data_IF_953922452293
#
_entry.id   IF_953922452293
#
_cell.length_a   1.000
_cell.length_b   1.000
_cell.length_c   1.000
_cell.angle_alpha   90.00
_cell.angle_beta   90.00
_cell.angle_gamma   90.00
#
_symmetry.space_group_name_H-M   'P 1'
#
loop_
_entity.id
_entity.type
_entity.pdbx_description
1 polymer ?
#
# COMPACT_ATOMS: atom_id res chain seq x y z
N UNK A 1 4.62 18.92 -1.12
CA UNK A 1 3.09 18.99 -2.15
C UNK A 1 2.63 17.84 -2.60
N UNK A 2 3.75 16.74 -2.77
CA UNK A 2 3.58 15.52 -3.06
C UNK A 2 2.53 14.66 -2.14
N UNK A 3 3.06 14.63 -0.98
CA UNK A 3 2.30 14.20 0.51
C UNK A 3 0.68 14.88 0.63
N UNK A 4 0.61 15.88 0.02
CA UNK A 4 -0.50 16.56 0.35
C UNK A 4 -1.51 16.10 -0.80
N UNK A 5 -1.24 15.81 -2.03
CA UNK A 5 -1.94 15.20 -2.54
C UNK A 5 -2.09 13.65 -2.72
N UNK A 6 -1.29 12.92 -1.97
CA UNK A 6 -1.76 11.42 -1.66
C UNK A 6 -2.71 12.12 -0.64
N UNK A 7 -2.35 12.40 0.03
CA UNK A 7 -3.11 12.93 1.50
C UNK A 7 -4.95 12.79 0.96
N UNK A 8 -4.76 13.53 -0.11
CA UNK A 8 -6.03 14.53 -1.06
C UNK A 8 -6.53 13.47 -2.02
N UNK A 9 -6.09 12.66 -2.35
CA UNK A 9 -6.73 11.28 -3.11
C UNK A 9 -6.82 9.86 -2.16
N UNK A 10 -6.55 9.96 -1.00
CA UNK A 10 -6.71 8.97 -0.45
C UNK A 10 -8.16 9.42 0.48
N UNK A 11 -8.35 10.60 0.30
CA UNK A 11 -9.42 10.95 1.29
C UNK A 11 -10.70 11.31 0.14
N UNK A 12 -10.26 11.73 -0.98
CA UNK A 12 -10.93 11.80 -1.91
C UNK A 12 -11.75 10.52 -2.57
N UNK A 13 -10.83 9.24 -2.27
CA UNK A 13 -11.29 7.94 -2.96
C UNK A 13 -12.10 7.38 -1.98
N UNK A 14 -11.79 8.06 -0.22
CA UNK A 14 -12.58 6.99 0.74
C UNK A 14 -13.97 7.69 0.49
N UNK A 15 -14.36 9.14 -0.21
CA UNK A 15 -15.08 9.51 -0.61
C UNK A 15 -16.36 9.04 -0.97
N UNK A 16 -15.07 9.21 -2.53
CA UNK A 16 -16.17 8.17 -3.18
C UNK A 16 -16.77 6.82 -2.95
N UNK A 17 -15.78 6.33 -2.12
CA UNK A 17 -16.63 4.83 -2.10
C UNK A 17 -17.34 4.65 -1.08
N UNK A 18 -17.78 5.64 -0.05
CA UNK A 18 -19.06 6.11 0.66
C UNK A 18 -20.13 6.16 0.27
N UNK A 19 -19.65 6.38 -1.24
CA UNK A 19 -20.88 6.50 -2.04
C UNK A 19 -21.55 4.83 -2.83
N UNK A 20 -20.40 4.28 -2.78
CA UNK A 20 -20.59 2.88 -3.53
C UNK A 20 -20.38 1.88 -2.55
N UNK A 21 -20.37 1.43 -1.86
CA UNK A 21 -20.44 0.33 -0.80
C UNK A 21 -21.66 -0.44 -0.39
N UNK A 22 -22.70 -0.56 -1.12
CA UNK A 22 -24.01 -0.98 -0.57
C UNK A 22 -24.10 -2.45 -1.57
N UNK A 23 -23.39 -3.24 -1.92
CA UNK A 23 -23.16 -4.41 -2.33
C UNK A 23 -22.45 -5.75 -1.82
N UNK A 24 -22.25 -5.82 -0.65
CA UNK A 24 -21.87 -7.46 0.09
C UNK A 24 -22.93 -8.57 -0.12
N UNK A 25 -22.68 -9.44 -0.94
CA UNK A 25 -24.23 -10.18 -0.86
C UNK A 25 -24.29 -11.08 0.40
N UNK A 26 -23.59 -11.10 1.31
CA UNK A 26 -23.99 -11.15 2.88
C UNK A 26 -24.51 -10.28 3.93
N UNK A 27 -24.18 -9.30 3.28
CA UNK A 27 -25.27 -8.16 4.09
C UNK A 27 -26.23 -8.03 3.31
N UNK A 28 -26.98 -8.53 4.37
CA UNK A 28 -28.56 -8.40 4.12
C UNK A 28 -28.95 -7.23 3.47
N UNK A 29 -29.75 -6.62 2.98
CA UNK A 29 -30.44 -5.34 2.38
C UNK A 29 -30.59 -4.70 3.31
N UNK A 30 -29.34 -3.73 3.05
CA UNK A 30 -29.64 -2.19 4.09
C UNK A 30 -31.03 -2.04 4.83
N UNK A 31 -31.10 -2.27 5.65
CA UNK A 31 -32.99 -2.37 6.40
C UNK A 31 -33.15 -1.21 6.36
N UNK A 32 -32.13 -0.21 6.56
CA UNK A 32 -32.44 1.64 6.36
C UNK A 32 -33.34 1.97 5.62
N UNK A 33 -33.23 1.99 4.06
CA UNK A 33 -33.94 2.31 3.02
C UNK A 33 -34.84 1.65 3.26
N UNK A 34 -35.21 0.64 3.71
CA UNK A 34 -37.22 -0.36 4.00
C UNK A 34 -37.77 0.29 4.84
N UNK A 35 -37.07 0.01 6.05
CA UNK A 35 -37.71 0.31 7.53
C UNK A 35 -38.13 1.37 7.29
N UNK A 36 -37.23 2.37 6.33
CA UNK A 36 -37.53 4.19 6.73
C UNK A 36 -39.13 4.31 6.12
N UNK A 37 -39.22 4.02 4.98
CA UNK A 37 -40.26 4.13 4.73
C UNK A 37 -41.68 3.47 4.70
N UNK A 38 -41.16 1.97 5.61
CA UNK A 38 -42.45 1.74 6.18
C UNK A 38 -42.74 1.92 7.42
N UNK A 39 -41.98 2.69 7.76
CA UNK A 39 -41.94 3.20 9.42
C UNK A 39 -42.58 4.37 9.09
N UNK A 40 -42.43 5.67 8.38
CA UNK A 40 -42.33 6.67 7.87
C UNK A 40 -44.30 6.39 7.55
N UNK A 41 -44.68 4.99 6.10
CA UNK A 41 -46.02 5.04 5.98
C UNK A 41 -46.66 4.53 7.04
N UNK A 42 -46.11 3.40 8.13
CA UNK A 42 -46.84 3.19 9.28
C UNK A 42 -47.27 4.31 10.35
N UNK A 43 -46.49 5.40 10.26
CA UNK A 43 -46.41 6.87 10.97
C UNK A 43 -47.21 7.70 10.73
N UNK A 44 -47.56 7.71 9.28
CA UNK A 44 -48.94 8.32 8.52
C UNK A 44 -50.01 7.94 8.92
N UNK A 45 -49.96 6.71 8.55
CA UNK A 45 -50.87 5.77 8.79
C UNK A 45 -51.57 5.93 10.38
N UNK A 46 -50.43 5.42 11.26
CA UNK A 46 -50.75 5.94 12.66
C UNK A 46 -51.23 7.38 12.89
N UNK A 47 -50.88 8.04 12.50
CA UNK A 47 -51.25 9.62 12.45
C UNK A 47 -52.37 9.98 11.98
N UNK A 48 -52.89 9.71 10.85
CA UNK A 48 -54.43 9.68 9.94
C UNK A 48 -55.20 8.76 11.29
N UNK A 49 -54.50 7.68 11.89
CA UNK A 49 -55.83 6.78 12.29
C UNK A 49 -55.99 7.44 13.79
N UNK A 50 -55.45 8.34 14.32
CA UNK A 50 -55.77 9.54 15.56
C UNK A 50 -56.38 10.15 15.56
N UNK A 51 -56.50 10.46 13.89
CA UNK A 51 -57.62 11.59 13.63
C UNK A 51 -58.65 10.90 13.91
N UNK A 52 -59.55 9.72 13.55
CA UNK A 52 -60.80 9.64 13.82
C UNK A 52 -61.43 8.71 14.95
N UNK A 53 -60.29 9.06 16.15
CA UNK A 53 -60.76 8.30 17.37
C UNK A 53 -62.37 8.61 17.66
N UNK A 54 -63.46 8.37 18.37
CA UNK A 54 -64.06 9.04 18.75
C UNK A 54 -64.29 9.65 20.20
N UNK A 55 -64.31 10.67 20.05
CA UNK A 55 -64.05 11.67 20.90
C UNK A 55 -64.93 11.34 22.49
N UNK A 56 -65.04 11.25 23.61
CA UNK A 56 -66.24 11.49 24.77
C UNK A 56 -66.67 12.72 25.20
N UNK A 57 -67.53 13.46 26.24
CA UNK A 57 -68.03 14.47 25.86
C UNK A 57 -67.46 15.54 27.25
N UNK A 58 -66.05 14.91 27.52
CA UNK A 58 -65.04 15.47 28.44
C UNK A 58 -63.85 15.99 27.57
N UNK A 59 -64.04 15.66 26.52
CA UNK A 59 -62.75 16.11 25.50
C UNK A 59 -62.06 14.80 25.25
N UNK A 60 -61.96 14.08 25.78
CA UNK A 60 -60.81 12.83 25.75
C UNK A 60 -61.55 11.76 24.64
N UNK A 61 -59.93 10.95 23.44
CA UNK A 61 -60.39 10.28 23.08
C UNK A 61 -60.62 8.96 23.39
N UNK A 62 -61.62 8.32 23.01
CA UNK A 62 -62.02 7.12 23.40
C UNK A 62 -61.26 5.83 22.41
N UNK A 63 -60.11 5.42 23.00
CA UNK A 63 -59.39 4.52 22.35
C UNK A 63 -60.20 3.13 22.59
N UNK A 64 -60.49 1.85 21.53
CA UNK A 64 -60.65 0.46 22.20
C UNK A 64 -59.75 -0.24 22.19
N UNK A 65 -60.51 -1.21 23.55
CA UNK A 65 -59.11 -1.73 24.38
C UNK A 65 -57.88 -2.67 23.59
N UNK A 66 -58.69 -3.09 22.19
CA UNK A 66 -57.89 -3.52 21.21
C UNK A 66 -57.12 -2.71 20.25
N UNK A 67 -57.33 -1.35 19.97
CA UNK A 67 -56.24 -0.47 19.72
C UNK A 67 -54.97 -0.36 20.65
N UNK A 68 -55.31 0.17 22.22
CA UNK A 68 -54.29 0.11 23.11
C UNK A 68 -53.02 -0.92 23.17
N UNK A 69 -54.02 -2.20 22.62
CA UNK A 69 -52.81 -3.43 22.47
C UNK A 69 -52.20 -3.66 21.33
N UNK A 70 -52.81 -2.86 20.25
CA UNK A 70 -51.75 -2.85 18.88
C UNK A 70 -50.65 -1.84 18.87
N UNK A 71 -51.31 -0.76 19.86
CA UNK A 71 -50.37 0.32 20.50
C UNK A 71 -49.26 -0.20 20.87
N UNK A 72 -49.60 -0.60 22.10
CA UNK A 72 -48.53 -1.13 22.42
C UNK A 72 -47.58 -2.44 22.40
N UNK A 73 -47.87 -3.20 21.15
CA UNK A 73 -47.19 -4.33 20.69
C UNK A 73 -46.33 -3.65 19.13
N UNK A 74 -46.78 -2.69 19.25
CA UNK A 74 -45.64 -2.07 18.04
C UNK A 74 -44.77 -1.05 18.52
N UNK A 75 -45.03 -0.61 19.72
CA UNK A 75 -43.83 0.01 20.50
C UNK A 75 -43.39 -0.93 20.91
N UNK A 76 -43.53 -2.24 21.39
CA UNK A 76 -42.40 -3.23 21.89
C UNK A 76 -41.82 -3.18 20.84
N UNK A 77 -42.68 -3.93 19.58
CA UNK A 77 -41.38 -4.14 18.85
C UNK A 77 -40.33 -2.73 17.97
N UNK A 78 -41.05 -1.73 18.24
CA UNK A 78 -39.81 -0.21 17.57
C UNK A 78 -38.91 -0.21 18.81
N UNK A 79 -39.48 -0.95 19.84
CA UNK A 79 -37.94 -0.70 21.04
C UNK A 79 -37.12 -2.11 20.94
N UNK A 80 -37.66 -3.32 20.58
CA UNK A 80 -36.86 -4.26 20.56
C UNK A 80 -36.31 -3.89 18.83
N UNK A 81 -36.77 -3.29 17.52
CA UNK A 81 -35.99 -2.99 16.88
C UNK A 81 -34.66 -1.70 16.97
N UNK A 82 -35.10 -1.45 18.09
CA UNK A 82 -33.72 -0.01 18.05
C UNK A 82 -32.69 -0.60 19.09
N UNK A 83 -33.19 -1.53 20.07
CA UNK A 83 -32.16 -2.42 20.45
C UNK A 83 -31.15 -3.51 19.82
N UNK A 84 -31.56 -4.03 18.75
CA UNK A 84 -31.12 -4.77 18.07
C UNK A 84 -30.05 -3.97 16.79
N UNK A 85 -30.41 -2.72 16.46
CA UNK A 85 -30.06 -1.87 16.06
C UNK A 85 -28.78 -1.67 16.94
N UNK A 86 -28.80 -1.42 17.92
CA UNK A 86 -27.93 -0.32 19.13
C UNK A 86 -26.69 -1.89 19.41
N UNK A 87 -27.50 -3.32 19.40
CA UNK A 87 -26.27 -4.28 19.51
C UNK A 87 -25.15 -4.34 18.16
N UNK A 88 -26.17 -3.85 16.93
CA UNK A 88 -25.30 -3.54 15.41
C UNK A 88 -24.63 -2.84 15.29
N UNK A 89 -24.93 -1.66 15.61
CA UNK A 89 -23.57 -1.01 16.19
C UNK A 89 -22.61 -0.68 17.13
N UNK A 90 -23.03 -1.01 18.20
CA UNK A 90 -21.63 -1.52 19.28
C UNK A 90 -21.06 -2.56 18.35
N UNK A 91 -21.88 -3.69 18.02
CA UNK A 91 -20.70 -5.17 17.26
C UNK A 91 -19.63 -4.15 16.52
N UNK A 92 -20.40 -3.73 15.69
CA UNK A 92 -19.57 -2.76 14.37
C UNK A 92 -18.59 -1.89 14.72
N UNK A 93 -18.74 -1.20 15.85
CA UNK A 93 -17.72 -0.35 16.78
C UNK A 93 -16.74 -1.73 17.31
N UNK A 94 -16.91 -2.15 17.56
CA UNK A 94 -16.17 -3.60 18.55
C UNK A 94 -15.39 -3.97 17.10
N UNK A 95 -15.55 -4.41 16.28
CA UNK A 95 -15.45 -4.66 15.24
C UNK A 95 -14.15 -3.73 14.54
N UNK A 96 -14.13 -2.18 14.66
CA UNK A 96 -13.75 -1.17 14.03
C UNK A 96 -12.22 -0.76 15.19
N UNK A 97 -12.42 -1.36 16.24
CA UNK A 97 -11.43 -1.23 17.22
C UNK A 97 -10.28 -1.87 16.91
N UNK A 98 -9.37 -1.28 16.17
CA UNK A 98 -7.96 -1.65 16.06
C UNK A 98 -7.17 -2.26 17.61
N UNK A 99 -7.18 -3.40 18.16
CA UNK A 99 -6.52 -3.46 19.24
C UNK A 99 -4.90 -3.40 19.43
N UNK A 100 -4.26 -3.12 20.79
CA UNK A 100 -3.40 -2.74 20.62
C UNK A 100 -2.19 -3.64 20.63
N UNK A 101 -2.47 -4.90 20.53
CA UNK A 101 -1.83 -6.08 20.17
C UNK A 101 -1.24 -6.01 18.75
N UNK A 102 -2.41 -5.40 17.73
CA UNK A 102 -2.31 -5.31 16.14
C UNK A 102 -1.02 -4.23 15.73
N UNK A 103 -1.42 -2.69 16.78
CA UNK A 103 -0.70 -2.11 16.86
C UNK A 103 0.89 -2.81 16.75
N UNK A 104 1.25 -3.06 18.14
CA UNK A 104 2.41 -3.27 18.55
C UNK A 104 2.96 -4.60 17.57
N UNK A 105 2.36 -5.27 16.87
CA UNK A 105 2.42 -6.21 15.69
C UNK A 105 2.91 -6.00 14.73
N UNK A 106 2.25 -4.97 14.41
CA UNK A 106 2.59 -4.17 12.86
C UNK A 106 4.06 -3.44 13.16
N UNK A 107 4.37 -2.78 13.90
CA UNK A 107 5.09 -1.95 14.33
C UNK A 107 6.13 -2.90 14.52
N UNK A 108 6.21 -3.33 15.13
CA UNK A 108 7.40 -4.38 15.04
C UNK A 108 8.01 -5.07 13.05
N UNK A 109 6.50 -5.27 12.94
CA UNK A 109 7.06 -5.59 11.63
C UNK A 109 7.63 -5.10 10.64
N UNK A 110 7.27 -3.51 10.45
CA UNK A 110 7.71 -2.79 9.69
C UNK A 110 9.24 -2.10 10.50
N UNK A 111 9.51 -2.32 11.48
CA UNK A 111 10.83 -2.20 12.41
C UNK A 111 11.42 -3.08 11.62
N UNK A 112 11.33 -4.47 11.45
CA UNK A 112 12.09 -5.47 11.01
C UNK A 112 12.32 -4.94 9.55
N UNK A 113 11.15 -4.82 8.73
CA UNK A 113 11.74 -4.63 7.16
C UNK A 113 12.80 -3.16 7.30
N UNK A 114 11.93 -2.10 7.86
CA UNK A 114 13.19 -0.86 7.99
C UNK A 114 14.79 -1.57 7.94
N UNK A 115 14.90 -2.28 9.11
CA UNK A 115 16.47 -2.71 9.48
C UNK A 115 16.92 -3.51 8.42
N UNK A 116 16.05 -3.99 7.61
CA UNK A 116 16.89 -4.74 6.20
C UNK A 116 17.46 -3.77 5.06
N UNK A 117 17.53 -2.20 5.08
CA UNK A 117 18.28 -1.21 5.08
C UNK A 117 19.50 -1.28 5.39
N UNK A 118 19.69 -1.64 6.64
CA UNK A 118 21.34 -1.66 7.19
C UNK A 118 21.98 -2.92 6.57
N UNK A 119 21.35 -4.00 6.17
CA UNK A 119 22.01 -5.21 5.88
C UNK A 119 23.33 -5.53 4.40
N UNK A 120 22.95 -4.26 3.37
CA UNK A 120 23.94 -4.00 2.72
C UNK A 120 25.19 -3.47 3.42
N UNK A 121 25.45 -2.58 4.42
CA UNK A 121 26.93 -2.10 4.64
C UNK A 121 27.38 -3.40 6.09
N UNK A 122 26.93 -4.14 6.59
CA UNK A 122 27.30 -5.29 6.88
C UNK A 122 27.56 -6.61 6.04
N UNK A 123 26.69 -6.68 4.43
CA UNK A 123 27.49 -7.45 4.14
C UNK A 123 28.66 -6.53 2.81
N UNK A 124 28.43 -5.83 2.81
CA UNK A 124 29.84 -5.10 1.59
C UNK A 124 31.14 -4.27 3.17
N UNK A 125 32.24 -4.35 2.78
CA UNK A 125 33.35 -4.17 3.57
C UNK A 125 33.72 -2.92 4.12
N UNK A 126 33.91 -2.91 4.96
CA UNK A 126 34.19 -1.42 5.92
C UNK A 126 35.05 -0.25 5.48
N UNK A 127 36.55 -0.70 4.96
CA UNK A 127 37.07 0.51 4.64
C UNK A 127 36.41 0.36 2.98
N UNK A 128 35.21 1.52 2.68
CA UNK A 128 35.03 1.33 1.37
C UNK A 128 35.88 2.58 0.63
N UNK A 129 36.20 3.56 0.73
CA UNK A 129 37.50 4.62 0.42
C UNK A 129 38.25 3.77 -0.36
N UNK A 130 39.06 2.83 0.21
CA UNK A 130 39.76 1.82 0.05
C UNK A 130 39.23 0.97 -0.62
N UNK A 131 38.57 0.21 -0.46
CA UNK A 131 37.43 -1.15 -1.36
C UNK A 131 37.38 0.10 -2.27
N UNK A 132 36.26 0.99 -2.64
CA UNK A 132 35.95 1.40 -4.03
C UNK A 132 38.02 2.04 -5.16
N UNK A 133 38.43 2.23 -4.31
CA UNK A 133 39.71 2.60 -4.98
C UNK A 133 40.71 1.10 -5.31
N UNK A 134 40.13 0.10 -4.64
CA UNK A 134 40.85 -1.48 -4.97
C UNK A 134 39.84 -1.96 -5.94
N UNK A 135 38.51 -1.66 -5.64
CA UNK A 135 37.26 -2.41 -6.44
C UNK A 135 37.29 -1.37 -7.61
N UNK A 136 38.32 -1.63 -8.78
CA UNK A 136 38.05 -1.27 -10.28
C UNK A 136 36.80 -1.31 -10.47
N UNK A 137 36.45 -0.20 -11.49
CA UNK A 137 35.05 0.17 -11.81
C UNK A 137 34.42 -1.60 -12.44
N UNK A 138 34.77 -2.68 -12.85
CA UNK A 138 34.58 -3.79 -12.69
C UNK A 138 33.85 -4.57 -11.55
N UNK A 139 33.80 -4.31 -10.04
CA UNK A 139 33.23 -5.17 -9.13
C UNK A 139 32.11 -4.20 -8.90
N UNK A 140 32.13 -2.69 -8.85
CA UNK A 140 30.80 -2.14 -9.18
C UNK A 140 30.18 -2.39 -10.04
N UNK A 141 30.33 -2.20 -10.89
CA UNK A 141 29.47 -3.01 -12.37
C UNK A 141 28.88 -4.71 -11.99
N UNK A 142 29.68 -5.30 -11.04
CA UNK A 142 28.86 -6.68 -11.00
C UNK A 142 27.96 -6.51 -9.96
N UNK A 143 27.61 -5.14 -8.98
CA UNK A 143 26.79 -5.13 -7.77
C UNK A 143 26.02 -4.72 -8.58
N UNK A 144 26.14 -3.43 -9.70
CA UNK A 144 25.05 -2.78 -10.60
C UNK A 144 24.18 -3.64 -11.36
N UNK A 145 25.05 -4.53 -11.62
CA UNK A 145 24.47 -5.98 -12.76
C UNK A 145 23.76 -6.72 -12.31
N UNK A 146 23.83 -7.03 -10.77
CA UNK A 146 22.97 -7.63 -9.69
C UNK A 146 21.54 -6.51 -9.42
N UNK A 147 22.06 -4.69 -9.27
CA UNK A 147 20.72 -3.79 -9.29
C UNK A 147 19.52 -4.03 -10.42
N UNK A 148 20.23 -4.55 -11.49
CA UNK A 148 19.74 -4.13 -12.95
C UNK A 148 18.58 -5.64 -12.60
N UNK A 149 19.47 -6.91 -12.25
CA UNK A 149 18.97 -8.04 -12.67
C UNK A 149 17.57 -8.24 -11.26
N UNK A 150 17.75 -7.40 -9.91
CA UNK A 150 16.81 -7.36 -9.24
C UNK A 150 15.48 -6.46 -9.57
N UNK A 151 15.93 -4.92 -9.84
CA UNK A 151 14.96 -4.23 -10.16
C UNK A 151 14.09 -4.34 -11.28
N UNK A 152 14.59 -5.57 -12.26
CA UNK A 152 13.87 -6.30 -13.35
C UNK A 152 12.89 -7.02 -13.04
N UNK A 153 13.25 -8.01 -11.95
CA UNK A 153 13.10 -9.11 -11.56
C UNK A 153 11.84 -8.30 -10.52
N UNK A 154 11.58 -7.88 -9.89
CA UNK A 154 10.74 -6.73 -9.10
C UNK A 154 9.68 -6.51 -9.63
N UNK A 155 10.02 -5.34 -11.09
CA UNK A 155 9.31 -5.06 -12.16
C UNK A 155 8.15 -6.33 -12.80
N UNK A 156 9.07 -7.09 -13.18
CA UNK A 156 8.22 -8.18 -14.11
C UNK A 156 7.65 -9.56 -13.56
N UNK A 157 8.03 -9.61 -12.31
CA UNK A 157 7.88 -10.89 -10.81
C UNK A 157 6.81 -10.51 -10.18
N UNK A 158 6.81 -9.37 -9.71
CA UNK A 158 5.82 -8.84 -9.01
C UNK A 158 5.08 -7.78 -8.73
N UNK A 159 5.95 -6.45 -9.31
CA UNK A 159 5.15 -5.58 -9.16
C UNK A 159 4.03 -5.08 -10.61
N UNK A 160 4.19 -5.96 -11.98
CA UNK A 160 3.57 -6.03 -12.71
C UNK A 160 2.17 -6.67 -12.64
N UNK A 161 2.49 -8.70 -12.36
CA UNK A 161 1.39 -9.53 -11.80
C UNK A 161 0.24 -8.58 -11.12
N UNK A 162 1.10 -8.34 -9.87
CA UNK A 162 0.27 -7.61 -9.24
C UNK A 162 -0.90 -6.78 -9.47
N UNK A 163 -0.39 -5.35 -10.26
CA UNK A 163 -0.58 -4.40 -10.69
C UNK A 163 -1.99 -4.92 -12.20
N UNK A 164 -2.13 -5.99 -12.61
CA UNK A 164 -2.76 -6.38 -13.11
C UNK A 164 -4.10 -7.88 -13.25
N UNK A 165 -3.56 -7.91 -12.00
CA UNK A 165 -4.62 -8.73 -11.06
C UNK A 165 -5.57 -8.03 -10.70
N UNK A 166 -5.65 -6.77 -9.95
CA UNK A 166 -6.39 -6.01 -9.29
C UNK A 166 -7.67 -5.39 -10.42
N UNK A 167 -8.77 -5.48 -9.90
CA UNK A 167 -10.30 -5.07 -10.68
C UNK A 167 -10.22 -4.04 -11.65
N UNK A 168 -8.76 -3.05 -11.76
CA UNK A 168 -8.25 -2.10 -12.72
C UNK A 168 -8.77 -2.07 -14.35
N UNK A 169 -9.19 -0.76 -14.72
CA UNK A 169 -8.80 -1.24 -16.24
C UNK A 169 -7.46 -1.58 -16.66
N UNK A 170 -7.00 -2.67 -17.22
CA UNK A 170 -5.50 -2.95 -17.88
C UNK A 170 -5.15 -1.79 -18.52
N UNK A 171 -5.36 -1.12 -18.55
CA UNK A 171 -5.20 0.07 -20.29
C UNK A 171 -4.81 1.41 -19.02
N UNK A 172 -5.55 1.10 -17.82
CA UNK A 172 -5.31 2.51 -17.01
C UNK A 172 -3.42 1.78 -16.33
N UNK A 173 -3.71 0.51 -15.57
CA UNK A 173 -2.38 0.53 -15.43
C UNK A 173 -1.52 0.19 -16.32
N UNK A 174 -1.56 -0.16 -17.87
CA UNK A 174 -0.27 0.27 -18.89
C UNK A 174 -0.35 1.92 -18.91
N UNK A 175 -1.47 2.55 -18.92
CA UNK A 175 -1.33 4.25 -18.73
C UNK A 175 -0.08 4.36 -17.63
N UNK A 176 -0.37 4.44 -16.38
CA UNK A 176 0.57 4.25 -14.70
C UNK A 176 1.81 3.91 -15.07
N UNK A 177 2.21 3.17 -15.58
CA UNK A 177 3.46 2.25 -15.98
C UNK A 177 4.13 2.86 -16.94
N UNK A 178 3.56 3.37 -18.11
CA UNK A 178 4.23 4.54 -19.46
C UNK A 178 4.47 5.90 -18.68
N UNK A 179 3.43 6.47 -17.82
CA UNK A 179 3.24 7.65 -17.12
C UNK A 179 4.74 7.75 -16.32
N UNK A 180 4.89 6.50 -15.33
CA UNK A 180 6.60 6.62 -14.23
C UNK A 180 7.53 6.70 -15.46
N UNK A 181 7.35 5.85 -16.22
CA UNK A 181 8.57 5.46 -16.97
C UNK A 181 9.12 7.11 -18.06
N UNK A 182 8.45 7.71 -18.27
CA UNK A 182 8.22 9.09 -18.77
C UNK A 182 8.53 9.60 -17.94
N UNK A 183 8.23 10.02 -16.59
CA UNK A 183 8.64 11.27 -16.10
C UNK A 183 9.42 10.76 -15.52
N UNK A 184 10.37 9.48 -15.13
CA UNK A 184 11.37 9.49 -14.53
C UNK A 184 12.40 9.53 -16.05
N UNK A 185 12.04 9.62 -16.85
CA UNK A 185 12.86 9.77 -18.16
C UNK A 185 12.89 11.33 -18.51
N UNK A 186 12.22 12.02 -17.79
CA UNK A 186 11.91 13.34 -18.44
C UNK A 186 13.15 14.35 -17.28
N UNK A 187 12.78 14.06 -15.96
CA UNK A 187 13.66 14.21 -14.67
C UNK A 187 15.16 13.94 -15.11
N UNK A 188 15.31 12.79 -15.82
CA UNK A 188 16.46 12.66 -16.19
C UNK A 188 17.20 13.45 -16.86
N UNK A 189 16.81 13.81 -18.14
CA UNK A 189 16.69 14.27 -19.40
C UNK A 189 16.82 15.73 -18.73
N UNK A 190 16.44 16.35 -17.82
CA UNK A 190 16.01 17.66 -17.87
C UNK A 190 17.64 17.70 -16.61
N UNK A 191 17.83 16.91 -15.53
CA UNK A 191 18.54 17.16 -14.42
C UNK A 191 20.19 16.92 -14.99
N UNK A 192 20.25 16.05 -15.70
CA UNK A 192 21.44 15.43 -16.17
C UNK A 192 22.29 16.20 -17.74
N UNK A 193 23.26 17.37 -16.87
CA UNK A 193 23.95 18.04 -17.63
C UNK A 193 25.19 17.36 -17.97
N UNK A 194 25.76 16.90 -16.53
CA UNK A 194 27.17 16.00 -16.79
C UNK A 194 27.11 14.67 -16.34
N UNK A 195 28.01 13.56 -16.52
CA UNK A 195 27.75 12.10 -16.25
C UNK A 195 27.82 12.07 -14.77
N UNK A 196 28.48 12.79 -13.81
CA UNK A 196 28.43 13.18 -12.49
C UNK A 196 27.21 12.92 -11.99
N UNK A 197 26.28 14.52 -12.46
CA UNK A 197 25.24 15.13 -12.33
C UNK A 197 24.22 13.57 -12.69
N UNK A 198 24.76 12.87 -13.54
CA UNK A 198 23.28 11.93 -13.82
C UNK A 198 23.62 10.82 -12.59
N UNK A 199 24.64 10.61 -12.49
CA UNK A 199 24.69 9.28 -11.23
C UNK A 199 23.94 9.63 -10.05
N UNK A 200 23.86 11.06 -9.61
CA UNK A 200 23.52 11.62 -8.93
C UNK A 200 22.00 11.83 -8.63
N UNK A 201 21.63 11.88 -10.16
CA UNK A 201 20.06 11.96 -10.26
C UNK A 201 19.63 10.94 -10.11
N UNK A 202 20.33 9.70 -10.64
CA UNK A 202 20.00 8.46 -10.50
C UNK A 202 19.65 7.95 -9.01
N UNK A 203 20.69 8.49 -8.19
CA UNK A 203 20.49 8.18 -6.76
C UNK A 203 19.13 8.77 -6.24
N UNK A 204 18.76 10.16 -6.48
CA UNK A 204 17.71 10.80 -5.63
C UNK A 204 16.28 10.47 -6.64
N UNK A 205 15.98 9.91 -7.71
CA UNK A 205 15.37 9.18 -8.40
C UNK A 205 15.11 7.50 -7.58
N UNK A 206 15.90 7.30 -7.58
CA UNK A 206 15.94 5.88 -6.65
C UNK A 206 15.55 5.51 -5.52
N UNK A 207 16.11 6.94 -4.16
CA UNK A 207 15.70 7.28 -3.12
C UNK A 207 14.11 7.32 -3.12
N UNK A 208 13.72 8.48 -4.01
CA UNK A 208 12.33 8.85 -4.28
C UNK A 208 11.63 6.94 -4.64
N UNK A 209 11.84 6.40 -5.51
CA UNK A 209 11.11 5.63 -5.65
C UNK A 209 10.48 4.72 -4.81
N UNK A 210 12.36 4.00 -3.83
CA UNK A 210 12.35 3.38 -2.57
C UNK A 210 10.95 3.66 -1.49
N UNK A 211 11.00 5.08 -1.17
CA UNK A 211 10.03 6.07 -0.62
C UNK A 211 8.74 5.73 -0.82
N UNK A 212 8.59 5.34 -1.74
CA UNK A 212 6.91 5.05 -2.66
C UNK A 212 6.77 3.78 -2.08
N UNK A 213 7.52 2.49 -2.89
CA UNK A 213 7.61 1.32 -2.06
C UNK A 213 7.92 0.98 -0.89
N UNK A 214 8.33 1.86 -0.29
CA UNK A 214 8.75 1.63 1.59
C UNK A 214 6.99 2.10 2.54
N UNK A 215 6.66 2.81 1.60
CA UNK A 215 5.09 3.37 2.18
C UNK A 215 3.87 2.48 1.62
N UNK A 216 3.96 2.02 0.39
CA UNK A 216 2.94 0.17 0.01
C UNK A 216 3.36 -0.69 0.57
N UNK A 217 4.86 -1.27 1.13
CA UNK A 217 5.16 -2.05 2.01
C UNK A 217 4.52 -1.75 3.15
N UNK A 218 4.60 -0.18 3.89
CA UNK A 218 3.75 -0.06 5.15
C UNK A 218 2.72 -0.65 5.15
N UNK A 219 1.70 0.31 4.52
CA UNK A 219 0.40 -0.02 4.04
C UNK A 219 -0.07 -1.67 4.02
N UNK A 220 0.81 -2.51 2.99
CA UNK A 220 0.30 -4.16 3.07
C UNK A 220 0.64 -4.38 4.47
N UNK A 221 1.65 -4.42 5.33
CA UNK A 221 1.97 -5.00 6.33
C UNK A 221 0.75 -4.14 7.77
N UNK A 222 0.83 -3.04 7.48
CA UNK A 222 -0.66 -2.61 8.63
C UNK A 222 -2.34 -3.73 7.98
N UNK A 223 -2.21 -3.30 7.04
CA UNK A 223 -3.98 -4.11 6.39
C UNK A 223 -3.64 -5.45 6.74
N UNK A 224 -2.92 -5.87 6.41
CA UNK A 224 -2.68 -7.81 6.83
C UNK A 224 -2.97 -8.28 8.12
N UNK A 225 -1.82 -7.06 8.75
CA UNK A 225 -2.68 -7.11 10.61
C UNK A 225 -3.91 -6.78 11.34
N UNK A 226 -4.72 -5.95 10.33
CA UNK A 226 -5.96 -5.59 10.69
C UNK A 226 -7.07 -7.28 10.11
N UNK A 227 -6.42 -7.32 9.18
CA UNK A 227 -7.24 -9.12 8.96
C UNK A 227 -6.98 -10.04 9.16
N UNK A 228 -5.52 -10.26 9.63
CA UNK A 228 -4.82 -11.07 11.03
C UNK A 228 -3.80 -11.16 11.34
N UNK A 229 -3.51 -11.83 12.23
CA UNK A 229 -2.15 -11.72 12.97
C UNK A 229 -0.92 -13.36 12.23
N UNK A 230 -1.70 -13.71 11.46
CA UNK A 230 -1.31 -14.88 10.78
C UNK A 230 -0.80 -14.08 9.22
N UNK A 231 -1.92 -13.69 8.33
CA UNK A 231 -1.29 -13.13 7.49
C UNK A 231 -0.34 -11.97 7.51
N UNK A 232 -0.68 -11.21 8.61
CA UNK A 232 0.48 -9.78 8.80
C UNK A 232 1.98 -10.36 8.86
N UNK A 233 1.95 -11.67 10.00
CA UNK A 233 3.29 -11.97 9.51
C UNK A 233 3.86 -13.07 8.35
N UNK A 234 2.85 -13.30 7.65
CA UNK A 234 3.34 -14.00 6.60
C UNK A 234 3.82 -12.76 5.24
N UNK A 235 3.17 -11.49 4.99
CA UNK A 235 3.17 -10.38 4.52
C UNK A 235 4.34 -9.77 5.11
N UNK A 236 4.96 -9.44 6.22
CA UNK A 236 5.93 -8.75 7.08
C UNK A 236 7.27 -9.80 6.36
N UNK A 237 7.02 -10.86 6.61
CA UNK A 237 8.35 -11.87 5.87
C UNK A 237 8.37 -11.71 4.68
N UNK A 238 7.63 -12.24 4.07
CA UNK A 238 7.43 -11.85 2.30
C UNK A 238 7.80 -10.69 1.85
N UNK A 239 7.75 -9.49 2.26
CA UNK A 239 8.08 -7.99 2.57
C UNK A 239 9.85 -8.33 2.90
N UNK A 240 9.76 -8.59 4.16
CA UNK A 240 11.69 -8.29 4.23
C UNK A 240 12.32 -9.14 3.32
N UNK A 241 11.15 -10.39 2.86
CA UNK A 241 12.79 -11.21 2.00
C UNK A 241 12.53 -10.54 0.79
N UNK A 242 11.70 -9.62 0.18
CA UNK A 242 12.05 -9.19 -1.28
C UNK A 242 12.88 -7.81 -1.03
N UNK A 243 12.69 -7.58 0.46
CA UNK A 243 13.73 -5.58 0.17
C UNK A 243 15.14 -6.22 0.33
N UNK A 244 15.75 -7.24 0.87
CA UNK A 244 17.24 -7.36 1.09
C UNK A 244 17.73 -7.54 -0.53
N UNK A 245 17.36 -8.16 -1.94
CA UNK A 245 17.91 -7.98 -3.12
C UNK A 245 17.81 -6.76 -3.10
N UNK A 246 16.62 -5.64 -2.91
CA UNK A 246 16.31 -4.59 -3.44
C UNK A 246 17.70 -3.42 -2.87
N UNK A 247 17.55 -3.15 -1.37
CA UNK A 247 18.99 -2.36 -0.52
C UNK A 247 20.00 -3.23 -0.78
N UNK A 248 20.19 -4.09 -1.41
CA UNK A 248 21.48 -4.24 -1.97
C UNK A 248 21.78 -3.38 -3.10
N UNK A 249 20.40 -3.36 -3.95
CA UNK A 249 20.59 -2.67 -5.71
C UNK A 249 20.87 -1.28 -4.83
N UNK A 250 19.89 -0.74 -4.56
CA UNK A 250 19.60 0.80 -3.71
C UNK A 250 21.36 1.64 -2.87
N UNK A 251 21.80 0.50 -2.16
CA UNK A 251 23.18 0.73 -2.20
C UNK A 251 24.33 1.04 -3.32
N UNK A 252 24.16 -0.19 -4.48
CA UNK A 252 25.01 -0.02 -5.13
C UNK A 252 24.70 0.90 -6.02
N UNK A 253 23.48 1.74 -6.50
CA UNK A 253 23.23 2.43 -6.73
C UNK A 253 23.76 3.88 -5.90
N UNK A 254 23.62 4.22 -5.06
CA UNK A 254 24.23 5.06 -4.05
C UNK A 254 25.93 5.40 -3.90
N UNK A 255 26.42 4.02 -3.79
CA UNK A 255 27.80 4.17 -4.07
C UNK A 255 28.43 4.78 -5.43
N UNK A 256 27.83 4.14 -6.62
CA UNK A 256 28.18 4.75 -8.08
C UNK A 256 27.63 6.17 -7.79
N UNK A 257 27.12 6.73 -7.25
CA UNK A 257 26.73 8.29 -7.26
C UNK A 257 27.59 8.77 -5.52
N UNK A 258 28.66 8.21 -5.30
CA UNK A 258 29.48 8.67 -4.55
C UNK A 258 29.04 9.25 -3.34
N UNK A 259 28.38 8.14 -2.57
CA UNK A 259 27.95 8.06 -1.20
C UNK A 259 28.98 7.06 -0.06
N UNK A 260 29.63 8.38 0.69
CA UNK A 260 29.58 7.44 1.59
C UNK A 260 28.87 6.56 2.44
N UNK A 261 29.38 5.06 2.71
CA UNK A 261 28.89 3.93 3.47
C UNK A 261 27.61 4.66 4.58
N UNK A 262 28.07 5.29 5.60
CA UNK A 262 27.37 6.15 6.14
C UNK A 262 26.38 6.64 6.12
N UNK A 263 26.68 7.78 5.09
CA UNK A 263 25.48 8.60 4.14
C UNK A 263 23.98 7.24 3.47
N UNK A 264 24.72 6.50 2.58
CA UNK A 264 23.89 5.54 2.02
C UNK A 264 23.30 4.52 3.49
N UNK A 265 23.41 4.75 4.16
CA UNK A 265 22.81 3.91 5.61
C UNK A 265 22.15 4.94 5.54
N UNK A 266 22.22 6.07 6.23
CA UNK A 266 21.04 7.22 6.48
C UNK A 266 20.30 7.68 5.43
N UNK A 267 20.40 6.90 4.39
CA UNK A 267 19.44 7.89 3.06
C UNK A 267 18.64 6.28 3.10
N UNK A 268 18.96 5.51 2.96
CA UNK A 268 18.15 4.00 3.30
C UNK A 268 17.04 4.00 4.26
N UNK A 269 18.19 4.29 5.75
CA UNK A 269 16.71 4.25 6.85
C UNK A 269 15.99 5.27 6.62
N UNK A 270 15.84 6.96 5.88
CA UNK A 270 14.95 7.65 5.85
C UNK A 270 13.93 7.03 5.09
N UNK A 271 14.07 6.34 4.07
CA UNK A 271 13.40 6.29 3.30
C UNK A 271 12.23 5.15 3.85
N UNK A 272 13.12 4.58 4.52
CA UNK A 272 12.47 3.24 5.54
C UNK A 272 11.03 3.76 6.39
N UNK A 273 11.48 4.89 7.05
CA UNK A 273 10.56 5.76 7.81
C UNK A 273 9.00 6.07 7.01
N UNK A 274 9.00 6.02 5.84
CA UNK A 274 7.89 5.74 4.91
C UNK A 274 7.11 4.67 5.07
N UNK A 275 7.86 3.66 5.21
CA UNK A 275 7.01 1.83 5.69
C UNK A 275 6.14 2.08 7.00
N UNK A 276 6.89 2.88 8.03
CA UNK A 276 6.50 3.00 9.33
C UNK A 276 4.97 4.21 8.98
N UNK A 277 5.12 5.48 8.25
CA UNK A 277 3.98 6.12 8.21
C UNK A 277 2.86 5.30 7.53
N UNK A 278 3.54 4.57 6.52
CA UNK A 278 2.30 3.74 5.68
C UNK A 278 1.37 2.85 6.39
N UNK A 279 2.28 1.91 7.46
CA UNK A 279 1.47 1.17 8.58
C UNK A 279 0.58 1.92 9.43
N UNK A 280 1.08 2.98 9.96
CA UNK A 280 0.22 4.14 10.57
C UNK A 280 -1.08 4.33 9.83
N UNK A 281 -1.16 4.95 8.54
CA UNK A 281 -2.00 4.80 7.50
C UNK A 281 -3.22 3.90 7.56
N UNK A 282 -2.42 2.91 7.18
CA UNK A 282 -3.42 1.41 6.88
C UNK A 282 -4.23 1.42 8.49
N UNK A 283 -3.32 1.27 9.65
CA UNK A 283 -3.94 1.48 11.07
C UNK A 283 -4.97 2.06 11.73
N UNK A 284 -4.59 3.59 11.30
CA UNK A 284 -5.03 5.12 11.34
C UNK A 284 -6.65 4.82 10.49
N UNK A 285 -6.97 4.06 9.62
CA UNK A 285 -8.00 4.18 8.33
C UNK A 285 -8.54 3.30 8.62
N UNK A 286 -8.24 2.36 9.13
CA UNK A 286 -8.70 0.73 9.32
C UNK A 286 -9.11 0.36 7.97
N UNK A 287 -8.62 0.46 7.02
CA UNK A 287 -8.60 -0.20 5.61
C UNK A 287 -7.82 -1.43 5.36
N UNK A 288 -8.28 -2.23 4.89
CA UNK A 288 -7.64 -3.16 4.46
C UNK A 288 -7.85 -2.43 2.84
N UNK A 289 -8.50 -2.16 2.52
CA UNK A 289 -8.67 -1.74 1.33
C UNK A 289 -7.54 -0.23 0.54
N UNK A 290 -6.57 -0.96 -0.54
CA UNK A 290 -5.54 -0.08 -0.56
C UNK A 290 -5.26 0.31 -1.93
N UNK A 291 -6.59 0.72 -2.06
CA UNK A 291 -6.95 1.53 -3.48
C UNK A 291 -5.67 2.95 -4.16
N UNK A 292 -5.17 3.48 -3.60
CA UNK A 292 -4.16 4.43 -3.92
C UNK A 292 -2.82 3.30 -4.15
N UNK A 293 -2.53 2.37 -3.52
CA UNK A 293 -1.84 1.08 -3.91
C UNK A 293 -1.70 0.77 -5.35
N UNK A 294 -2.68 0.62 -5.83
CA UNK A 294 -3.57 0.32 -7.19
C UNK A 294 -3.41 1.28 -8.09
N UNK A 295 -2.78 2.60 -7.93
CA UNK A 295 -2.20 3.09 -8.58
C UNK A 295 -0.52 3.89 -8.59
N UNK A 296 -0.31 3.89 -7.83
CA UNK A 296 0.90 3.60 -7.17
C UNK A 296 1.95 2.97 -7.67
N UNK A 297 1.81 1.71 -7.37
CA UNK A 297 2.79 0.49 -7.76
C UNK A 297 2.86 0.62 -9.53
N UNK A 298 1.84 0.57 -10.10
CA UNK A 298 2.53 0.58 -11.73
C UNK A 298 3.24 1.48 -11.99
N UNK A 299 2.83 3.05 -11.39
CA UNK A 299 3.80 4.28 -11.40
C UNK A 299 5.59 3.65 -11.09
N UNK A 300 5.21 3.08 -9.93
CA UNK A 300 6.67 3.15 -9.33
C UNK A 300 7.51 2.02 -9.92
N UNK A 301 6.88 0.93 -10.71
CA UNK A 301 6.99 -0.33 -11.49
C UNK A 301 7.90 0.61 -12.93
N UNK A 302 7.06 1.57 -13.33
CA UNK A 302 7.67 2.49 -14.31
C UNK A 302 8.88 3.05 -14.27
N UNK A 303 8.87 3.89 -13.17
CA UNK A 303 10.38 4.61 -12.53
C UNK A 303 11.36 3.34 -12.47
N UNK A 304 11.34 2.53 -11.78
CA UNK A 304 12.43 0.82 -11.86
C UNK A 304 12.40 0.62 -12.99
N UNK A 305 11.50 0.89 -14.35
CA UNK A 305 12.23 0.60 -15.45
C UNK A 305 13.15 1.33 -15.77
N UNK A 306 12.51 2.89 -16.07
CA UNK A 306 13.81 3.56 -15.90
C UNK A 306 15.17 3.77 -15.47
N UNK A 307 15.23 3.43 -14.19
CA UNK A 307 16.50 3.46 -13.74
C UNK A 307 17.20 2.52 -14.65
N UNK A 308 16.60 0.50 -14.18
CA UNK A 308 17.15 -0.25 -14.76
C UNK A 308 17.55 -0.14 -16.20
N UNK A 309 16.80 0.28 -17.33
CA UNK A 309 16.88 -0.07 -18.57
C UNK A 309 17.84 1.22 -19.15
N UNK A 310 17.47 2.77 -18.75
CA UNK A 310 17.95 3.52 -19.42
C UNK A 310 19.42 4.57 -18.41
N UNK A 311 19.45 4.25 -16.89
CA UNK A 311 20.66 4.80 -16.40
C UNK A 311 21.60 3.76 -15.80
N UNK A 312 21.02 2.40 -15.83
CA UNK A 312 21.81 1.46 -15.37
C UNK A 312 22.60 0.32 -16.39
N UNK A 313 21.38 -0.46 -17.16
CA UNK A 313 21.97 -0.68 -18.21
C UNK A 313 23.13 -0.67 -19.06
N UNK A 314 22.84 0.79 -20.02
CA UNK A 314 23.84 1.46 -20.59
C UNK A 314 25.21 1.51 -20.23
N UNK A 315 25.40 1.74 -19.02
CA UNK A 315 26.79 1.65 -18.71
C UNK A 315 27.69 0.22 -18.71
N UNK A 316 26.57 -0.87 -17.88
CA UNK A 316 27.19 -2.30 -18.73
C UNK A 316 27.42 -2.92 -19.02
N UNK A 317 26.37 -1.92 -20.75
CA UNK A 317 26.89 -2.50 -21.69
C UNK A 317 28.28 -1.95 -22.95
N UNK A 318 28.61 -1.19 -21.90
CA UNK A 318 30.15 -0.68 -22.46
C UNK A 318 31.06 -1.60 -22.12
N UNK A 319 31.31 -2.18 -21.65
CA UNK A 319 32.32 -3.48 -21.30
C UNK A 319 32.76 -4.27 -21.95
N UNK A 320 34.05 -4.64 -22.84
CA UNK A 320 34.28 -4.95 -23.83
C UNK A 320 34.86 -6.11 -23.03
N UNK A 321 35.21 -6.63 -22.42
CA UNK A 321 35.66 -8.68 -22.16
C UNK A 321 34.83 -9.37 -21.98
N UNK A 322 34.75 -10.69 -22.74
CA UNK A 322 33.26 -11.32 -22.59
C UNK A 322 33.75 -11.82 -21.49
N UNK A 323 34.77 -12.42 -20.36
CA UNK A 323 34.86 -12.78 -19.56
C UNK A 323 33.93 -11.98 -18.23
N UNK A 324 34.05 -10.88 -17.83
CA UNK A 324 33.46 -9.75 -17.33
C UNK A 324 31.82 -9.86 -17.40
N UNK A 325 31.29 -9.80 -18.91
CA UNK A 325 29.97 -9.77 -19.54
C UNK A 325 29.15 -10.86 -19.21
N UNK A 326 30.19 -11.75 -19.25
CA UNK A 326 29.28 -13.42 -18.49
C UNK A 326 29.33 -13.09 -16.94
N UNK A 327 30.27 -12.39 -16.41
CA UNK A 327 29.74 -12.15 -14.89
C UNK A 327 28.96 -11.18 -14.44
N UNK A 328 29.00 -10.07 -15.49
CA UNK A 328 27.45 -9.39 -15.14
C UNK A 328 26.17 -9.47 -15.97
N UNK A 329 26.18 -10.81 -16.18
CA UNK A 329 25.49 -11.30 -17.06
C UNK A 329 24.57 -12.48 -15.95
N UNK A 330 25.42 -13.27 -15.32
CA UNK A 330 25.73 -13.85 -13.89
C UNK A 330 24.57 -13.56 -13.10
N UNK A 331 25.21 -12.02 -12.55
CA UNK A 331 24.86 -11.12 -11.65
C UNK A 331 23.22 -10.77 -11.97
N UNK A 332 23.47 -10.09 -13.34
CA UNK A 332 21.53 -10.13 -13.34
C UNK A 332 21.04 -11.26 -13.40
N UNK A 333 20.74 -12.74 -13.96
CA UNK A 333 20.39 -13.58 -13.24
C UNK A 333 20.61 -13.67 -11.93
N UNK A 334 21.02 -13.67 -10.96
CA UNK A 334 21.22 -13.55 -9.53
C UNK A 334 20.29 -12.68 -8.76
N UNK A 335 20.27 -11.56 -9.46
CA UNK A 335 19.15 -10.59 -9.11
C UNK A 335 17.85 -10.94 -9.56
N UNK A 336 17.65 -11.38 -10.65
CA UNK A 336 16.41 -11.66 -11.11
C UNK A 336 15.82 -13.59 -10.19
N UNK A 337 16.51 -14.35 -10.41
CA UNK A 337 16.31 -15.42 -9.52
C UNK A 337 15.96 -15.46 -8.18
N UNK A 338 16.73 -14.01 -7.49
CA UNK A 338 16.35 -13.92 -6.16
C UNK A 338 14.87 -13.30 -6.08
N UNK A 339 14.51 -12.68 -6.71
CA UNK A 339 13.53 -11.96 -7.04
C UNK A 339 12.25 -13.14 -7.77
N UNK A 340 12.38 -14.30 -8.17
CA UNK A 340 11.88 -15.15 -8.66
C UNK A 340 11.46 -16.47 -7.21
N UNK A 341 12.76 -16.38 -6.70
CA UNK A 341 12.42 -17.30 -5.02
C UNK A 341 11.45 -16.87 -4.30
N UNK A 342 11.69 -15.78 -3.96
CA UNK A 342 10.56 -14.95 -3.32
C UNK A 342 9.08 -15.41 -4.09
N UNK A 343 8.36 -15.01 -4.95
CA UNK A 343 7.74 -15.47 -5.43
C UNK A 343 6.95 -16.75 -5.33
N UNK A 344 8.03 -17.67 -5.24
CA UNK A 344 7.81 -19.21 -5.29
C UNK A 344 7.16 -19.94 -3.89
N UNK A 345 7.31 -18.82 -2.62
CA UNK A 345 7.20 -19.18 -1.58
C UNK A 345 5.62 -18.38 -1.37
N UNK A 346 4.62 -19.23 -2.12
CA UNK A 346 3.30 -18.84 -2.08
C UNK A 346 2.85 -18.89 -0.18
N UNK A 347 2.59 -17.34 -0.32
CA UNK A 347 2.25 -17.34 1.35
C UNK A 347 1.12 -17.06 1.52
#
# INVERSE_FOLDING_TARGET
MFWFILLSSCIAIHAQQGMMLDLHPAAGPDLFPVLTPEMEKLTNEFDEFLGESLIDPEGKPIIEPNKIHIMVKEEDRRREAMEIQRILDEQQNEEKKVTAETWFATLIGCCMVVSCGVIPAFLLPENMNQFLASIGQRKLNLLLSFAVGSLLGDVFLHLLPESFENNINKISVGLWILGGYLIFSLIEKVGASTEEGSHQLCAYMNLAANIVDNFAHGLAVGGSFLVSTKLGVMTTISILLHEIPHEISDFAILLRADYERADAIKAQLVTATAGVFGSCVALGLHTSDVSVIETLLPFTAGGFLNIALTQLLPELNEERSAVQNLKQLVMVGCGIMSMTLLNSFNF
#
